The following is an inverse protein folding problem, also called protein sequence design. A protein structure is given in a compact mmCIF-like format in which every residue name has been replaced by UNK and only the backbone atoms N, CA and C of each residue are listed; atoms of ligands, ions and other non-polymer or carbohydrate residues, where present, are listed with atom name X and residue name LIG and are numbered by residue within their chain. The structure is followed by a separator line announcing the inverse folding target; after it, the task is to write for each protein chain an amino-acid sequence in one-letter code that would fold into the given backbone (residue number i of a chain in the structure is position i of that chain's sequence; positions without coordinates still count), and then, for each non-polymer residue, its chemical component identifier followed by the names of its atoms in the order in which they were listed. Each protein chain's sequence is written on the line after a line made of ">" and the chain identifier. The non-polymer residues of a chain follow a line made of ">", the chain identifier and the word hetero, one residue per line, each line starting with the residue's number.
data_IF_459041502673
#
_entry.id   IF_459041502673
#
_cell.length_a   1.000
_cell.length_b   1.000
_cell.length_c   1.000
_cell.angle_alpha   90.00
_cell.angle_beta   90.00
_cell.angle_gamma   90.00
#
_symmetry.space_group_name_H-M   'P 1'
#
loop_
_entity.id
_entity.type
_entity.pdbx_description
1 polymer ?
#
# COMPACT_ATOMS: atom_id res chain seq x y z
N UNK A 1 -15.26 -6.24 -1.74
CA UNK A 1 -15.80 -5.51 -0.30
C UNK A 1 -16.10 -3.63 -1.25
N UNK A 2 -17.78 -3.70 -0.84
CA UNK A 2 -17.96 -2.62 -0.91
C UNK A 2 -18.66 -2.11 0.28
N UNK A 3 -18.13 -0.39 0.35
CA UNK A 3 -19.07 0.36 1.45
C UNK A 3 -20.00 1.30 0.89
N UNK A 4 -21.39 1.44 1.87
CA UNK A 4 -22.16 1.75 1.41
C UNK A 4 -22.46 3.21 2.49
N UNK A 5 -22.73 4.24 1.37
CA UNK A 5 -22.55 5.41 2.25
C UNK A 5 -23.49 5.62 3.08
N UNK A 6 -23.98 5.72 4.55
CA UNK A 6 -24.77 5.66 5.28
C UNK A 6 -25.09 6.95 5.39
N UNK A 7 -24.50 8.10 5.42
CA UNK A 7 -25.13 9.18 5.26
C UNK A 7 -24.26 10.30 4.41
N UNK A 8 -25.43 11.28 3.75
CA UNK A 8 -24.92 12.27 3.22
C UNK A 8 -24.74 13.57 3.95
N UNK A 9 -23.88 14.51 3.66
CA UNK A 9 -24.11 15.77 3.69
C UNK A 9 -24.63 16.78 3.45
N UNK A 10 -25.74 17.56 3.45
CA UNK A 10 -26.51 18.14 3.06
C UNK A 10 -25.57 19.87 2.88
N UNK A 11 -24.96 19.90 3.73
CA UNK A 11 -23.85 21.41 3.60
C UNK A 11 -22.63 20.82 3.38
N UNK A 12 -22.87 21.18 1.53
CA UNK A 12 -20.93 21.33 1.05
C UNK A 12 -19.91 21.80 2.08
N UNK A 13 -20.29 22.81 2.88
CA UNK A 13 -19.14 23.44 3.78
C UNK A 13 -18.65 22.49 5.15
N UNK A 14 -19.12 21.38 4.85
CA UNK A 14 -19.09 20.19 6.07
C UNK A 14 -18.69 18.93 5.23
N UNK A 15 -18.08 19.01 4.09
CA UNK A 15 -18.03 17.46 3.40
C UNK A 15 -16.64 17.13 4.16
N UNK A 16 -16.28 16.39 4.66
CA UNK A 16 -15.30 15.99 5.00
C UNK A 16 -13.27 15.62 3.84
N UNK A 17 -12.81 15.82 3.83
CA UNK A 17 -11.95 16.04 3.07
C UNK A 17 -10.44 14.67 3.11
N UNK A 18 -11.13 13.76 3.79
CA UNK A 18 -10.26 12.57 4.33
C UNK A 18 -11.81 11.48 5.38
N UNK A 19 -12.10 10.43 4.59
CA UNK A 19 -12.07 8.94 5.01
C UNK A 19 -11.29 8.45 5.84
N UNK A 20 -11.08 8.06 7.37
CA UNK A 20 -10.95 7.06 8.01
C UNK A 20 -11.85 5.83 8.02
N UNK A 21 -10.83 4.62 7.58
CA UNK A 21 -11.65 3.77 8.32
C UNK A 21 -10.81 2.54 8.58
N UNK A 22 -10.98 1.50 9.54
CA UNK A 22 -9.79 0.47 10.26
C UNK A 22 -10.35 -0.99 9.20
N UNK A 23 -9.27 -1.61 8.92
CA UNK A 23 -9.58 -3.13 8.61
C UNK A 23 -8.65 -3.77 9.76
N UNK A 24 -10.06 -4.77 10.48
CA UNK A 24 -9.44 -5.80 11.11
C UNK A 24 -9.31 -7.37 10.26
N UNK A 25 -8.06 -7.29 10.50
CA UNK A 25 -7.48 -8.82 9.79
C UNK A 25 -7.16 -9.76 10.63
N UNK A 26 -7.61 -10.93 10.34
CA UNK A 26 -7.44 -11.81 11.43
C UNK A 26 -6.93 -13.32 10.74
N UNK A 27 -6.22 -14.29 11.41
CA UNK A 27 -6.05 -15.96 11.00
C UNK A 27 -7.61 -16.58 11.11
N UNK A 28 -8.46 -17.26 10.39
CA UNK A 28 -9.70 -18.05 10.65
C UNK A 28 -8.63 -19.30 11.44
N UNK A 29 -9.87 -19.55 12.21
CA UNK A 29 -9.94 -21.09 13.05
C UNK A 29 -8.68 -21.23 14.18
N UNK A 30 -8.17 -19.83 14.85
CA UNK A 30 -7.32 -20.04 15.84
C UNK A 30 -8.49 -19.78 17.09
N UNK A 31 -8.10 -20.28 18.39
CA UNK A 31 -8.39 -20.26 19.82
C UNK A 31 -8.80 -18.83 20.08
N UNK A 32 -7.45 -18.35 19.40
CA UNK A 32 -7.04 -16.86 20.29
C UNK A 32 -6.82 -16.19 18.76
N UNK A 33 -7.62 -16.10 18.04
CA UNK A 33 -7.29 -14.95 17.15
C UNK A 33 -8.21 -13.26 17.83
N UNK A 34 -6.80 -12.56 18.03
CA UNK A 34 -6.76 -10.91 18.20
C UNK A 34 -6.73 -10.65 16.65
N UNK A 35 -7.56 -9.94 16.30
CA UNK A 35 -7.43 -9.70 14.99
C UNK A 35 -6.58 -8.26 14.98
N UNK A 36 -5.79 -7.70 13.86
CA UNK A 36 -4.92 -6.82 14.00
C UNK A 36 -5.76 -5.68 13.28
N UNK A 37 -5.93 -4.32 13.27
CA UNK A 37 -6.89 -3.22 13.07
C UNK A 37 -5.43 -2.20 11.98
N UNK A 38 -5.28 -2.31 11.16
CA UNK A 38 -4.93 -1.56 10.55
C UNK A 38 -5.98 -0.25 9.90
N UNK A 39 -5.72 0.70 10.59
CA UNK A 39 -6.49 2.29 9.97
C UNK A 39 -5.45 2.72 9.09
N UNK A 40 -6.84 3.21 8.00
CA UNK A 40 -6.62 3.40 6.66
C UNK A 40 -6.92 5.09 6.59
N UNK A 41 -6.39 5.97 6.02
CA UNK A 41 -7.08 6.93 5.38
C UNK A 41 -7.07 7.48 3.95
N UNK A 42 -8.31 7.96 3.74
CA UNK A 42 -8.44 8.21 2.06
C UNK A 42 -9.24 9.63 1.97
N UNK A 43 -8.46 10.33 0.91
CA UNK A 43 -8.76 11.59 0.98
C UNK A 43 -10.01 11.54 -0.15
N UNK A 44 -11.44 12.49 0.38
CA UNK A 44 -12.28 12.62 -0.50
C UNK A 44 -12.10 13.31 -2.10
N UNK A 45 -11.59 14.38 -1.46
CA UNK A 45 -11.16 15.37 -2.26
C UNK A 45 -9.66 15.43 -2.94
N UNK A 46 -9.65 15.30 -4.38
CA UNK A 46 -8.06 14.95 -4.91
C UNK A 46 -7.63 16.42 -5.37
N UNK A 47 -7.98 18.05 -5.22
CA UNK A 47 -7.83 18.80 -5.85
C UNK A 47 -6.40 19.14 -5.69
N UNK A 48 -5.78 19.05 -4.60
CA UNK A 48 -4.35 18.90 -4.40
C UNK A 48 -3.63 17.85 -5.09
N UNK A 49 -4.40 16.80 -5.31
CA UNK A 49 -3.57 15.86 -5.76
C UNK A 49 -3.10 15.86 -7.09
N UNK A 50 -4.17 16.47 -8.22
CA UNK A 50 -4.84 16.65 -9.29
C UNK A 50 -3.53 17.69 -9.77
N UNK A 51 -2.75 18.59 -9.09
CA UNK A 51 -1.76 19.25 -8.92
C UNK A 51 -0.05 18.80 -9.02
N UNK A 52 0.01 17.28 -8.12
CA UNK A 52 1.00 16.78 -8.03
C UNK A 52 1.79 16.40 -9.59
N UNK A 53 2.97 16.13 -9.55
CA UNK A 53 3.29 15.55 -11.11
C UNK A 53 3.50 14.25 -10.49
N UNK A 54 3.48 13.48 -9.73
CA UNK A 54 4.02 11.84 -9.17
C UNK A 54 3.82 11.88 -8.00
N UNK A 55 4.07 10.53 -7.42
CA UNK A 55 4.23 10.20 -5.88
C UNK A 55 5.23 9.05 -5.82
N UNK A 56 5.62 9.73 -4.41
CA UNK A 56 6.95 8.85 -3.87
C UNK A 56 6.27 8.32 -2.96
N UNK A 57 6.65 6.89 -2.54
CA UNK A 57 6.49 6.50 -1.37
C UNK A 57 7.25 4.93 -0.71
N UNK A 58 7.41 4.66 0.35
CA UNK A 58 7.99 4.05 1.18
C UNK A 58 7.50 3.04 2.15
N UNK A 59 8.41 2.02 1.96
CA UNK A 59 7.37 1.00 3.11
C UNK A 59 8.65 -0.69 3.51
N UNK A 60 8.47 -1.07 4.57
CA UNK A 60 9.15 -2.05 4.81
C UNK A 60 9.00 -3.47 4.13
N UNK A 61 9.89 -4.55 4.12
CA UNK A 61 8.92 -5.76 3.92
C UNK A 61 10.36 -6.37 4.86
N UNK A 62 9.48 -7.68 5.85
CA UNK A 62 10.35 -8.18 6.69
C UNK A 62 10.40 -10.00 6.23
N UNK A 63 11.68 -10.42 6.25
CA UNK A 63 12.03 -11.31 5.85
C UNK A 63 11.83 -12.79 6.82
N UNK A 64 10.81 -12.33 8.12
CA UNK A 64 10.77 -13.26 8.71
C UNK A 64 9.24 -14.33 9.11
N UNK A 65 8.95 -14.04 7.97
CA UNK A 65 7.81 -14.68 7.18
C UNK A 65 6.80 -14.30 6.38
N UNK A 66 6.02 -14.23 6.01
CA UNK A 66 4.97 -13.59 4.56
C UNK A 66 4.82 -12.06 4.96
N UNK A 67 5.65 -11.73 4.17
CA UNK A 67 5.85 -10.13 3.57
C UNK A 67 4.85 -9.60 2.60
N UNK A 68 3.95 -8.78 2.41
CA UNK A 68 3.36 -8.72 1.15
C UNK A 68 2.96 -7.08 1.38
N UNK A 69 3.64 -6.30 0.15
CA UNK A 69 3.75 -4.88 -0.19
C UNK A 69 2.33 -5.16 -1.30
N UNK A 70 1.38 -3.84 -1.21
CA UNK A 70 0.48 -3.90 -2.30
C UNK A 70 0.59 -2.08 -2.84
N UNK A 71 0.68 -2.17 -4.28
CA UNK A 71 0.82 -0.98 -4.68
C UNK A 71 -0.12 -0.50 -5.71
N UNK A 72 -1.29 0.31 -5.33
CA UNK A 72 -2.82 0.33 -6.24
C UNK A 72 -2.43 1.82 -6.73
N UNK A 73 -3.09 1.92 -7.81
CA UNK A 73 -3.10 2.71 -9.02
C UNK A 73 -4.89 3.14 -8.71
N UNK A 74 -5.38 3.81 -7.79
CA UNK A 74 -7.23 4.06 -7.86
C UNK A 74 -7.15 5.29 -7.59
N UNK A 75 -8.16 6.25 -8.20
CA UNK A 75 -8.77 7.19 -7.99
C UNK A 75 -10.11 7.41 -7.42
N UNK A 76 -10.81 8.25 -6.71
CA UNK A 76 -12.51 8.83 -6.48
C UNK A 76 -12.97 9.39 -7.97
N UNK A 77 -11.65 10.05 -8.74
CA UNK A 77 -12.42 10.72 -10.53
C UNK A 77 -13.04 9.72 -11.25
N UNK A 78 -14.47 10.27 -11.44
CA UNK A 78 -14.96 9.46 -12.20
C UNK A 78 -14.34 9.01 -13.23
N UNK A 79 -14.36 8.00 -14.18
CA UNK A 79 -13.90 7.46 -15.47
C UNK A 79 -12.20 7.58 -15.19
N UNK A 80 -11.81 7.30 -14.40
CA UNK A 80 -10.57 7.59 -14.05
C UNK A 80 -9.31 6.65 -14.80
N UNK A 81 -8.53 7.10 -15.59
CA UNK A 81 -8.49 6.35 -16.93
C UNK A 81 -6.68 6.33 -17.17
N UNK A 82 -5.86 6.47 -16.18
CA UNK A 82 -4.61 6.64 -16.30
C UNK A 82 -3.56 5.63 -15.77
N UNK A 83 -2.55 5.43 -16.27
CA UNK A 83 -1.93 4.09 -16.25
C UNK A 83 -0.79 4.98 -15.71
N UNK A 84 0.16 3.89 -14.81
CA UNK A 84 0.79 4.55 -14.14
C UNK A 84 2.20 3.53 -13.89
N UNK A 85 3.40 4.86 -14.57
CA UNK A 85 4.57 3.91 -14.72
C UNK A 85 5.38 4.11 -13.03
N UNK A 86 5.97 3.03 -12.83
CA UNK A 86 6.53 2.43 -11.49
C UNK A 86 7.57 2.15 -11.36
N UNK A 87 8.75 3.12 -10.75
CA UNK A 87 9.80 2.76 -10.37
C UNK A 87 9.88 1.98 -8.90
N UNK A 88 10.16 0.56 -8.66
CA UNK A 88 10.38 -0.07 -7.10
C UNK A 88 11.71 -0.38 -7.26
N UNK A 89 12.41 0.15 -6.01
CA UNK A 89 13.90 -0.31 -5.57
C UNK A 89 13.89 -0.47 -4.13
N UNK A 90 14.62 -1.53 -3.90
CA UNK A 90 14.92 -2.15 -3.04
C UNK A 90 16.04 -2.02 -2.51
N UNK A 91 16.03 -2.78 -1.10
CA UNK A 91 17.46 -1.94 -0.54
C UNK A 91 17.90 -2.33 0.89
N UNK A 92 18.71 -3.04 1.11
CA UNK A 92 19.03 -3.79 2.24
C UNK A 92 19.92 -2.60 3.23
N UNK A 93 19.91 -2.97 4.30
CA UNK A 93 20.76 -2.43 5.25
C UNK A 93 22.16 -2.54 5.25
N UNK A 94 22.95 -3.50 4.88
CA UNK A 94 24.15 -4.28 4.17
C UNK A 94 24.98 -3.48 2.84
N UNK A 95 24.04 -3.67 2.35
CA UNK A 95 24.51 -3.48 0.84
C UNK A 95 24.42 -1.87 0.25
N UNK A 96 25.40 -1.71 -0.32
CA UNK A 96 25.33 -0.43 -1.50
C UNK A 96 24.60 0.01 -2.72
N UNK A 97 24.21 -1.34 -2.80
CA UNK A 97 23.60 -1.93 -4.27
C UNK A 97 22.17 -1.94 -3.94
N UNK A 98 21.51 -1.65 -4.77
CA UNK A 98 20.19 -1.77 -4.72
C UNK A 98 19.56 -2.72 -5.90
N UNK A 99 18.28 -3.41 -5.52
CA UNK A 99 17.50 -3.84 -7.31
C UNK A 99 16.91 -2.66 -7.61
N UNK A 100 16.49 -2.57 -8.82
CA UNK A 100 15.56 -1.74 -9.29
C UNK A 100 14.60 -2.45 -10.48
N UNK A 101 13.24 -2.32 -10.38
CA UNK A 101 12.28 -3.13 -11.04
C UNK A 101 11.73 -2.08 -11.58
N UNK A 102 10.69 -1.97 -12.74
CA UNK A 102 9.99 -1.11 -13.25
C UNK A 102 8.64 -2.02 -13.56
N UNK A 103 7.31 -1.64 -13.66
CA UNK A 103 6.24 -1.84 -13.44
C UNK A 103 5.31 -0.94 -14.35
N UNK A 104 4.16 -1.50 -14.87
CA UNK A 104 3.19 -0.71 -15.22
C UNK A 104 2.24 -1.05 -14.87
N UNK A 105 1.02 -0.42 -14.52
CA UNK A 105 -0.14 -0.71 -13.55
C UNK A 105 -1.88 0.00 -14.22
N UNK A 106 -2.13 -0.50 -15.04
CA UNK A 106 -3.42 -0.40 -15.30
C UNK A 106 -4.40 0.55 -14.28
N UNK A 107 -5.19 1.82 -14.71
CA UNK A 107 -5.67 2.28 -13.63
C UNK A 107 -7.25 1.24 -13.38
N UNK A 108 -7.16 1.62 -11.73
CA UNK A 108 -7.73 0.44 -10.52
C UNK A 108 -7.62 -0.47 -10.57
N UNK A 109 -5.68 -0.82 -10.98
CA UNK A 109 -5.16 -1.82 -11.07
C UNK A 109 -4.55 -1.92 -9.53
N UNK A 110 -3.82 -3.04 -9.56
CA UNK A 110 -2.59 -3.20 -8.11
C UNK A 110 -1.39 -4.43 -8.98
N UNK A 111 -0.30 -3.82 -8.20
CA UNK A 111 0.70 -4.66 -7.87
C UNK A 111 1.07 -5.28 -6.72
N UNK A 112 1.13 -6.43 -6.71
CA UNK A 112 1.89 -6.97 -5.68
C UNK A 112 3.43 -7.24 -4.62
N UNK A 113 3.84 -6.96 -4.62
CA UNK A 113 5.19 -7.61 -4.15
C UNK A 113 5.56 -8.48 -3.22
N UNK A 114 5.96 -9.57 -3.11
CA UNK A 114 6.65 -10.09 -2.24
C UNK A 114 8.30 -10.66 -2.18
N UNK A 115 8.44 -11.46 -1.16
CA UNK A 115 9.85 -12.26 -1.44
C UNK A 115 9.78 -12.77 -2.57
N UNK A 116 10.90 -12.92 -3.91
CA UNK A 116 11.00 -13.79 -5.00
C UNK A 116 12.51 -14.44 -4.67
N UNK A 117 12.76 -14.90 -5.16
CA UNK A 117 14.31 -15.59 -5.34
C UNK A 117 15.41 -14.73 -5.04
N UNK A 118 14.85 -13.38 -5.98
CA UNK A 118 16.26 -12.83 -5.79
C UNK A 118 16.47 -11.57 -4.72
N UNK A 119 15.12 -11.36 -3.85
CA UNK A 119 14.71 -10.57 -3.46
C UNK A 119 15.27 -11.59 -1.77
N UNK A 120 14.46 -12.48 -1.76
CA UNK A 120 15.48 -13.65 -0.87
C UNK A 120 17.39 -13.43 -0.13
N UNK A 121 17.25 -13.57 -1.68
CA UNK A 121 19.23 -13.72 -1.24
C UNK A 121 19.68 -12.34 -1.46
N UNK A 122 19.06 -11.42 -1.75
CA UNK A 122 19.74 -9.76 -1.41
C UNK A 122 19.52 -9.70 -0.30
N UNK A 123 18.31 -9.83 0.54
CA UNK A 123 18.21 -9.64 1.96
C UNK A 123 18.67 -10.37 2.86
N UNK A 124 19.50 -11.64 2.81
CA UNK A 124 19.95 -11.89 3.69
C UNK A 124 19.87 -12.38 4.90
N UNK A 125 18.37 -12.63 4.78
CA UNK A 125 17.31 -12.91 6.26
C UNK A 125 16.92 -11.43 6.42
N UNK A 126 17.39 -10.33 6.05
CA UNK A 126 17.31 -9.13 6.98
C UNK A 126 15.99 -7.84 6.55
N UNK A 127 15.31 -7.70 7.08
CA UNK A 127 14.61 -6.23 6.60
C UNK A 127 14.91 -5.87 5.04
N UNK A 128 14.07 -5.49 4.46
CA UNK A 128 14.55 -4.64 3.02
C UNK A 128 13.54 -3.56 3.14
N UNK A 129 14.19 -2.47 2.51
CA UNK A 129 13.15 -1.12 2.13
C UNK A 129 12.78 -1.37 0.84
N UNK A 130 11.66 -0.51 0.65
CA UNK A 130 11.05 -0.63 -0.66
C UNK A 130 10.67 1.10 -0.86
N UNK A 131 11.12 1.37 -1.65
CA UNK A 131 10.87 2.41 -2.63
C UNK A 131 9.82 2.72 -3.75
N UNK A 132 8.95 3.63 -4.18
CA UNK A 132 8.16 3.10 -4.69
C UNK A 132 8.09 4.95 -5.87
N UNK A 133 8.65 4.75 -6.48
CA UNK A 133 8.31 6.46 -8.01
C UNK A 133 7.51 5.85 -8.76
N UNK A 134 6.72 7.40 -9.19
CA UNK A 134 5.62 7.57 -10.32
C UNK A 134 5.13 8.21 -10.40
N UNK A 135 5.30 8.36 -12.04
CA UNK A 135 4.84 9.72 -12.64
C UNK A 135 3.03 9.88 -12.56
N UNK A 136 2.31 9.30 -11.56
CA UNK A 136 1.13 9.16 -11.59
C UNK A 136 0.72 9.67 -9.72
N UNK A 137 0.31 10.74 -9.49
CA UNK A 137 -0.16 11.31 -8.21
C UNK A 137 -1.06 10.04 -7.32
N UNK A 138 -1.70 9.55 -8.34
CA UNK A 138 -2.59 8.44 -7.06
C UNK A 138 -2.50 7.70 -7.16
N UNK A 139 -0.96 6.72 -6.98
CA UNK A 139 -0.56 5.64 -6.19
C UNK A 139 -1.00 5.81 -4.83
N UNK A 140 -0.90 4.35 -4.29
CA UNK A 140 -1.48 4.08 -2.73
C UNK A 140 -0.63 2.81 -2.54
N UNK A 141 0.24 2.75 -1.52
CA UNK A 141 0.95 1.68 -1.11
C UNK A 141 0.96 1.23 0.24
N UNK A 142 0.28 -0.26 1.01
CA UNK A 142 0.57 -0.81 1.71
C UNK A 142 1.45 -1.79 2.40
N UNK A 143 1.81 -2.66 3.49
CA UNK A 143 2.37 -3.21 3.48
C UNK A 143 1.71 -4.26 4.75
N UNK A 144 1.91 -5.25 4.81
CA UNK A 144 1.07 -6.54 5.76
C UNK A 144 2.28 -7.19 6.02
N UNK A 145 2.51 -7.77 7.33
CA UNK A 145 3.72 -8.81 7.81
C UNK A 145 2.65 -9.87 8.42
N UNK A 146 3.33 -11.16 7.87
CA UNK A 146 2.37 -12.48 8.57
C UNK A 146 3.64 -13.14 9.28
N UNK A 147 3.15 -13.88 10.01
CA UNK A 147 4.10 -15.11 10.48
C UNK A 147 3.75 -16.48 11.00
N UNK A 148 4.14 -17.27 11.22
CA UNK A 148 3.76 -18.75 11.51
C UNK A 148 3.04 -18.66 12.66
N UNK A 149 2.92 -17.90 13.56
CA UNK A 149 1.69 -17.88 14.47
C UNK A 149 0.96 -17.17 14.01
N UNK A 150 0.51 -16.74 12.91
CA UNK A 150 -0.67 -16.12 12.83
C UNK A 150 -1.12 -14.82 12.67
N UNK A 151 0.17 -13.87 13.47
CA UNK A 151 -0.14 -12.75 14.43
C UNK A 151 0.43 -11.90 13.10
N UNK A 152 -0.42 -10.63 12.77
CA UNK A 152 -0.11 -10.07 10.99
C UNK A 152 -0.19 -8.29 11.97
N UNK A 153 0.68 -7.65 11.59
CA UNK A 153 1.01 -6.75 11.39
C UNK A 153 0.81 -5.96 9.74
N UNK A 154 0.76 -4.51 9.95
CA UNK A 154 0.54 -3.59 8.64
C UNK A 154 0.24 -2.32 8.78
N UNK A 155 0.32 -1.58 7.87
CA UNK A 155 0.08 -0.26 7.75
C UNK A 155 0.09 0.33 6.13
N UNK A 156 -0.23 1.71 6.02
CA UNK A 156 -0.05 2.64 4.99
C UNK A 156 1.36 2.95 4.87
N UNK A 157 1.93 2.97 3.50
CA UNK A 157 3.27 3.33 2.75
C UNK A 157 3.61 5.22 3.26
N UNK A 158 3.99 5.71 3.25
CA UNK A 158 4.69 6.89 3.69
C UNK A 158 5.24 7.91 2.36
#
# INVERSE_FOLDING_TARGET
>A
MGANLIKTWEDKSQIPSRLKYGLNIGKKNKKYDIPTNICFASYLSNINTLQKKGTFKWFPLINSGESLGIIENSSFIKNYDKIANIKVCFYNNEQKESIERDYIIAPNGQLRITFDKELIKFSKNLPIWVTVNSDNPFIKAWYFEFNDSGIMGGDHSF
#
